data_IF_978655740692
#
_entry.id   IF_978655740692
#
_cell.length_a   1.000
_cell.length_b   1.000
_cell.length_c   1.000
_cell.angle_alpha   90.00
_cell.angle_beta   90.00
_cell.angle_gamma   90.00
#
_symmetry.space_group_name_H-M   'P 1'
#
loop_
_entity.id
_entity.type
_entity.pdbx_description
1 polymer ?
#
# COMPACT_ATOMS: atom_id res chain seq x y z
N UNK A 1 16.13 -8.56 18.19
CA UNK A 1 14.71 -7.73 17.79
C UNK A 1 14.24 -7.78 16.60
N UNK A 2 12.98 -8.24 16.39
CA UNK A 2 12.57 -7.77 14.85
C UNK A 2 12.62 -6.60 14.47
N UNK A 3 13.30 -6.09 13.36
CA UNK A 3 13.21 -4.81 13.07
C UNK A 3 11.48 -4.98 12.69
N UNK A 4 11.35 -3.48 13.27
CA UNK A 4 9.61 -3.23 12.85
C UNK A 4 9.79 -2.61 11.62
N UNK A 5 8.74 -2.99 10.58
CA UNK A 5 8.70 -3.41 9.46
C UNK A 5 8.14 -1.87 9.05
N UNK A 6 7.34 -1.39 9.44
CA UNK A 6 6.88 -0.11 9.34
C UNK A 6 7.24 1.48 9.45
N UNK A 7 8.61 0.83 10.57
CA UNK A 7 9.55 1.98 10.63
C UNK A 7 10.55 1.61 9.24
N UNK A 8 10.97 0.86 9.16
CA UNK A 8 11.78 0.41 7.51
C UNK A 8 11.23 0.89 6.70
N UNK A 9 10.02 0.77 6.22
CA UNK A 9 9.08 1.27 5.29
C UNK A 9 9.23 2.31 5.31
N UNK A 10 8.87 3.00 6.31
CA UNK A 10 8.91 4.48 6.57
C UNK A 10 10.29 5.18 6.39
N UNK A 11 11.05 4.72 6.82
CA UNK A 11 12.41 5.36 6.46
C UNK A 11 13.01 5.12 4.73
N UNK A 12 12.73 3.76 4.46
CA UNK A 12 12.87 4.07 2.63
C UNK A 12 11.46 4.85 1.78
N UNK A 13 10.71 4.94 2.36
CA UNK A 13 9.81 6.54 1.73
C UNK A 13 9.99 7.55 1.83
N UNK A 14 10.93 8.10 3.62
CA UNK A 14 11.17 9.47 2.79
C UNK A 14 12.58 9.29 2.05
N UNK A 15 13.11 8.47 1.97
CA UNK A 15 14.12 8.03 1.16
C UNK A 15 13.99 8.33 -0.34
N UNK A 16 13.23 7.50 -0.49
CA UNK A 16 12.68 8.03 -2.02
C UNK A 16 11.65 9.23 -2.10
N UNK A 17 10.75 9.21 -1.71
CA UNK A 17 10.01 10.77 -1.51
C UNK A 17 11.12 11.75 -2.07
N UNK A 18 12.39 11.94 -1.24
CA UNK A 18 13.23 13.06 -1.89
C UNK A 18 13.82 13.00 -2.94
N UNK A 19 13.83 12.06 -3.48
CA UNK A 19 14.45 11.65 -4.70
C UNK A 19 13.85 11.22 -6.09
N UNK A 20 13.41 10.09 -5.71
CA UNK A 20 12.42 8.93 -6.99
C UNK A 20 11.49 9.60 -7.28
N UNK A 21 10.58 9.55 -6.57
CA UNK A 21 9.59 10.26 -6.49
C UNK A 21 9.02 11.55 -5.80
N UNK A 22 9.99 12.78 -6.32
CA UNK A 22 10.26 13.86 -5.21
C UNK A 22 8.41 14.52 -5.99
N UNK A 23 8.34 14.37 -7.17
CA UNK A 23 6.77 15.61 -8.50
C UNK A 23 6.11 14.22 -7.64
N UNK A 24 5.71 13.36 -7.21
CA UNK A 24 4.98 12.54 -7.53
C UNK A 24 4.12 11.97 -5.63
N UNK A 25 4.81 11.89 -4.95
CA UNK A 25 5.02 12.07 -3.38
C UNK A 25 4.86 13.09 -2.83
N UNK A 26 3.41 13.68 -2.27
CA UNK A 26 3.77 14.91 -2.08
C UNK A 26 4.17 14.59 -0.39
N UNK A 27 3.62 13.40 0.56
CA UNK A 27 3.85 13.68 1.42
C UNK A 27 3.90 12.14 2.50
N UNK A 28 5.03 11.89 3.36
CA UNK A 28 4.71 10.87 3.98
C UNK A 28 4.89 10.74 5.65
N UNK A 29 4.06 10.00 6.08
CA UNK A 29 3.39 10.25 7.35
C UNK A 29 3.21 9.41 8.11
N UNK A 30 3.68 9.40 9.63
CA UNK A 30 3.23 7.85 10.21
C UNK A 30 1.83 8.20 11.05
N UNK A 31 0.90 7.08 10.82
CA UNK A 31 -0.26 7.41 11.71
C UNK A 31 0.12 6.38 12.92
N UNK A 32 0.35 6.79 14.16
CA UNK A 32 0.75 6.32 15.50
C UNK A 32 -1.07 6.03 16.37
N UNK A 33 -1.28 5.27 16.93
CA UNK A 33 -2.24 4.91 18.22
C UNK A 33 -2.12 5.93 19.31
N UNK A 34 -2.91 5.93 20.11
CA UNK A 34 -2.70 7.19 21.22
C UNK A 34 -1.62 6.28 22.14
N UNK A 35 -1.06 4.82 21.79
CA UNK A 35 0.23 4.43 22.39
C UNK A 35 1.22 4.64 22.58
N UNK A 36 1.17 5.69 20.71
CA UNK A 36 2.24 6.00 20.03
C UNK A 36 2.77 4.94 19.39
N UNK A 37 2.19 3.53 19.65
CA UNK A 37 2.90 2.59 18.43
C UNK A 37 2.12 3.12 16.68
N UNK A 38 3.20 2.93 16.00
CA UNK A 38 2.89 2.91 14.32
C UNK A 38 2.23 1.82 13.46
N UNK A 39 1.09 2.48 13.41
CA UNK A 39 -0.29 1.95 12.84
C UNK A 39 -0.04 1.54 11.57
N UNK A 40 0.22 2.55 11.13
CA UNK A 40 0.69 2.44 9.72
C UNK A 40 1.29 3.48 8.98
N UNK A 41 2.00 3.44 8.02
CA UNK A 41 2.15 4.15 6.99
C UNK A 41 1.52 4.66 5.23
N UNK A 42 1.43 5.97 6.09
CA UNK A 42 0.63 7.13 4.81
C UNK A 42 1.46 7.42 3.54
N UNK A 43 0.76 7.48 1.99
CA UNK A 43 1.89 8.22 2.11
C UNK A 43 0.65 9.16 0.77
N UNK A 44 0.90 10.51 0.49
CA UNK A 44 -0.05 11.06 0.24
C UNK A 44 0.50 11.80 -1.61
N UNK A 45 0.02 11.76 -2.14
CA UNK A 45 0.42 12.01 -3.68
C UNK A 45 0.08 13.49 -3.79
N UNK A 46 0.66 13.81 -5.54
CA UNK A 46 0.21 14.66 -5.82
C UNK A 46 -0.91 15.62 -6.12
N UNK A 47 -1.93 14.37 -6.41
CA UNK A 47 -3.28 14.81 -6.94
C UNK A 47 -3.84 14.30 -5.33
N UNK A 48 -3.79 14.59 -4.65
CA UNK A 48 -4.27 13.94 -3.07
C UNK A 48 -5.15 12.89 -3.48
N UNK A 49 -4.75 11.63 -3.91
CA UNK A 49 -4.80 10.79 -3.70
C UNK A 49 -4.06 9.72 -2.67
N UNK A 50 -4.24 8.93 -1.57
CA UNK A 50 -3.50 8.25 -0.85
C UNK A 50 -3.21 6.86 -0.39
N UNK A 51 -1.68 6.38 -0.61
CA UNK A 51 -1.46 5.22 -0.16
C UNK A 51 -1.66 4.46 1.21
N UNK A 52 -2.51 3.78 2.49
CA UNK A 52 -2.08 3.43 3.38
C UNK A 52 -1.46 2.07 3.48
N UNK A 53 -0.44 1.86 4.20
CA UNK A 53 0.46 0.75 4.03
C UNK A 53 0.54 0.61 5.50
N UNK A 54 -0.18 -0.59 5.61
CA UNK A 54 -0.28 -1.66 7.18
C UNK A 54 0.20 -2.95 7.02
N UNK A 55 1.45 -3.19 8.18
CA UNK A 55 1.93 -4.48 8.31
C UNK A 55 2.05 -4.83 9.70
N UNK A 56 1.81 -6.05 10.07
CA UNK A 56 1.49 -6.99 11.47
C UNK A 56 2.72 -7.52 11.45
N UNK A 57 3.12 -7.70 13.23
CA UNK A 57 4.42 -8.53 13.43
C UNK A 57 4.08 -10.40 13.10
N UNK A 58 2.79 -10.51 12.63
CA UNK A 58 2.50 -11.86 12.03
C UNK A 58 2.32 -11.83 10.79
N UNK A 59 2.60 -10.79 9.69
CA UNK A 59 2.72 -10.79 8.37
C UNK A 59 1.69 -10.85 7.58
N UNK A 60 0.50 -9.90 8.47
CA UNK A 60 -0.93 -9.55 7.95
C UNK A 60 -0.37 -8.21 7.73
N UNK A 61 -1.12 -7.90 6.15
CA UNK A 61 -0.60 -6.92 5.60
C UNK A 61 -1.63 -6.12 4.70
N UNK A 62 -2.21 -4.82 4.50
CA UNK A 62 -2.49 -4.28 3.62
C UNK A 62 -2.17 -2.83 3.10
N UNK A 63 -1.89 -2.75 1.29
CA UNK A 63 -1.23 -1.66 0.67
C UNK A 63 -2.41 -1.62 0.45
N UNK A 64 -3.26 -0.27 1.05
CA UNK A 64 -4.52 0.62 0.24
C UNK A 64 -4.13 1.78 -0.54
N UNK A 65 -4.24 1.69 -1.16
CA UNK A 65 -4.51 2.68 -2.46
C UNK A 65 -5.69 3.17 -2.46
N UNK A 66 -6.30 4.55 -1.86
CA UNK A 66 -7.38 5.14 -1.64
C UNK A 66 -7.54 6.71 -2.87
N UNK A 67 -8.77 6.11 -3.92
CA UNK A 67 -9.09 7.50 -4.38
C UNK A 67 -10.65 7.50 -4.73
N UNK A 68 -11.05 7.03 -4.15
CA UNK A 68 -13.12 7.43 -4.32
C UNK A 68 -13.40 8.49 -4.17
N UNK A 69 -12.47 9.69 -3.65
CA UNK A 69 -12.97 11.01 -3.71
C UNK A 69 -12.39 11.52 -5.09
N UNK A 70 -11.49 11.09 -5.82
CA UNK A 70 -11.30 11.21 -6.84
C UNK A 70 -12.07 10.92 -8.26
N UNK A 71 -12.25 9.75 -8.26
CA UNK A 71 -12.66 8.68 -9.76
C UNK A 71 -13.26 7.50 -9.04
N UNK A 72 -13.75 7.51 -7.78
CA UNK A 72 -14.55 6.32 -7.22
C UNK A 72 -13.61 5.30 -7.52
N UNK A 73 -12.58 4.99 -8.01
CA UNK A 73 -11.41 3.96 -7.69
C UNK A 73 -10.82 3.55 -6.36
N UNK A 74 -10.66 2.47 -5.87
CA UNK A 74 -9.63 1.75 -5.24
C UNK A 74 -8.84 1.09 -5.34
N UNK A 75 -7.47 0.73 -4.80
CA UNK A 75 -6.57 -0.40 -5.09
C UNK A 75 -6.25 -1.19 -4.09
N UNK A 76 -6.38 -2.62 -3.75
CA UNK A 76 -6.03 -2.57 -2.34
C UNK A 76 -5.04 -4.19 -2.61
N UNK A 77 -3.92 -4.59 -2.08
CA UNK A 77 -3.16 -5.82 -2.02
C UNK A 77 -3.26 -5.98 -0.42
N UNK A 78 -3.87 -7.18 -0.01
CA UNK A 78 -3.69 -7.71 0.66
C UNK A 78 -4.02 -9.05 1.28
N UNK A 79 -3.79 -9.65 2.39
CA UNK A 79 -3.43 -11.01 2.99
C UNK A 79 -4.45 -11.50 3.47
N UNK A 80 -5.90 -10.73 3.73
CA UNK A 80 -7.24 -11.35 4.40
C UNK A 80 -7.56 -12.73 4.03
N UNK A 81 -8.26 -13.76 4.88
CA UNK A 81 -8.30 -15.08 4.80
C UNK A 81 -9.90 -14.95 4.45
N UNK A 82 -10.26 -14.38 4.12
CA UNK A 82 -11.76 -14.23 3.53
C UNK A 82 -12.00 -15.33 2.54
N UNK A 83 -12.86 -15.79 3.02
CA UNK A 83 -13.23 -17.38 2.88
C UNK A 83 -14.07 -16.99 1.47
N UNK A 84 -14.66 -16.05 1.04
CA UNK A 84 -14.86 -15.96 -0.20
C UNK A 84 -14.02 -16.08 -1.08
N UNK A 85 -12.79 -15.52 -0.71
CA UNK A 85 -11.63 -16.01 -1.84
C UNK A 85 -10.60 -16.86 -2.15
N UNK A 86 -11.43 -18.07 -1.42
CA UNK A 86 -10.40 -19.46 -0.86
C UNK A 86 -10.32 -20.15 -2.89
N UNK A 87 -11.48 -19.79 -3.76
CA UNK A 87 -10.46 -20.26 -4.94
C UNK A 87 -10.10 -19.28 -5.56
N UNK A 88 -9.30 -18.22 -5.21
CA UNK A 88 -7.82 -17.58 -5.84
C UNK A 88 -6.39 -18.44 -5.54
N UNK A 89 -5.65 -18.25 -6.67
CA UNK A 89 -4.28 -19.18 -6.70
C UNK A 89 -3.49 -19.02 -5.85
N UNK A 90 -3.23 -17.61 -5.28
CA UNK A 90 -2.49 -16.70 -4.48
C UNK A 90 -3.04 -16.99 -3.11
N UNK A 91 -4.54 -17.22 -2.70
CA UNK A 91 -4.80 -17.45 -1.42
C UNK A 91 -4.08 -17.56 -0.11
N UNK A 92 -3.93 -16.28 1.15
CA UNK A 92 -5.24 -15.73 1.28
C UNK A 92 -4.74 -14.26 0.82
N UNK A 93 -3.55 -14.43 -0.36
CA UNK A 93 -3.22 -12.90 -1.02
C UNK A 93 -3.84 -12.58 -1.67
N UNK A 94 -4.58 -11.54 -2.31
CA UNK A 94 -5.70 -11.15 -3.23
C UNK A 94 -5.45 -9.57 -3.35
N UNK A 95 -5.84 -8.73 -5.02
CA UNK A 95 -5.74 -7.73 -5.31
C UNK A 95 -7.08 -7.29 -5.23
N UNK A 96 -7.57 -6.30 -5.03
CA UNK A 96 -9.02 -5.25 -5.04
C UNK A 96 -8.34 -4.31 -6.08
N UNK A 97 -8.83 -4.55 -7.39
CA UNK A 97 -8.44 -3.58 -8.42
C UNK A 97 -9.61 -2.64 -9.22
N UNK A 98 -9.67 -1.57 -8.71
CA UNK A 98 -10.78 -0.18 -9.34
C UNK A 98 -12.04 -0.58 -8.03
N UNK A 99 -12.09 -1.31 -7.33
CA UNK A 99 -13.28 -1.46 -6.61
C UNK A 99 -13.12 -2.33 -5.29
N UNK A 100 -13.41 -2.60 -4.43
CA UNK A 100 -13.73 -3.22 -3.42
C UNK A 100 -14.09 -5.35 -3.64
N UNK A 101 -14.99 -5.03 -4.75
CA UNK A 101 -15.62 -6.37 -5.01
C UNK A 101 -14.87 -7.28 -6.04
N UNK A 102 -14.06 -5.94 -7.10
CA UNK A 102 -13.16 -6.63 -8.00
C UNK A 102 -12.23 -7.25 -7.48
N UNK A 103 -11.58 -8.77 -7.30
CA UNK A 103 -10.82 -9.28 -6.81
C UNK A 103 -10.14 -10.30 -7.64
N UNK A 104 -8.59 -9.91 -7.64
CA UNK A 104 -7.82 -10.86 -8.58
C UNK A 104 -6.69 -11.14 -7.79
N UNK A 105 -5.84 -12.07 -8.37
CA UNK A 105 -4.48 -12.32 -8.13
C UNK A 105 -3.53 -11.83 -7.19
N UNK A 106 -2.99 -11.59 -6.43
CA UNK A 106 -2.26 -10.78 -5.89
C UNK A 106 -0.39 -11.51 -5.85
N UNK A 107 -0.02 -10.81 -6.44
CA UNK A 107 1.76 -11.14 -7.15
C UNK A 107 2.59 -10.30 -6.66
N UNK A 108 2.12 -9.57 -5.13
CA UNK A 108 2.71 -8.75 -4.67
C UNK A 108 4.03 -9.64 -4.25
N UNK A 109 5.12 -8.89 -4.34
CA UNK A 109 6.98 -9.54 -3.82
C UNK A 109 6.59 -9.72 -1.92
N UNK A 110 7.09 -11.04 -1.71
CA UNK A 110 7.28 -11.30 -0.33
C UNK A 110 8.06 -10.42 0.49
N UNK A 111 9.23 -9.80 0.03
CA UNK A 111 9.41 -8.77 0.60
C UNK A 111 9.02 -7.14 0.57
N UNK A 112 8.75 -6.84 1.89
CA UNK A 112 8.40 -4.67 1.95
C UNK A 112 8.22 -4.30 1.49
N UNK A 113 10.01 -4.11 0.95
CA UNK A 113 10.46 -2.78 0.75
C UNK A 113 10.01 -3.05 -0.87
N UNK A 114 9.96 -4.20 -1.98
CA UNK A 114 9.92 -4.68 -2.77
C UNK A 114 8.49 -4.61 -2.92
N UNK A 115 7.68 -4.87 -2.43
CA UNK A 115 6.20 -4.71 -2.18
C UNK A 115 5.47 -3.17 -2.42
N UNK A 116 6.41 -2.71 -1.65
CA UNK A 116 5.61 -1.14 -1.63
C UNK A 116 6.38 -0.67 -2.94
N UNK A 117 7.72 -0.91 -3.14
CA UNK A 117 8.02 -0.44 -4.57
C UNK A 117 6.87 -1.28 -5.93
N UNK A 118 6.72 -1.90 -5.78
CA UNK A 118 6.17 -2.65 -6.72
C UNK A 118 4.57 -1.78 -7.11
N UNK A 119 3.77 -1.20 -5.55
CA UNK A 119 3.04 -0.86 -6.09
C UNK A 119 3.02 0.53 -6.13
N UNK A 120 4.14 1.69 -5.71
CA UNK A 120 4.40 2.19 -6.12
C UNK A 120 4.16 2.95 -7.14
N UNK A 121 5.11 1.86 -8.35
CA UNK A 121 4.79 2.00 -9.46
C UNK A 121 4.20 1.92 -10.38
N UNK A 122 2.81 0.79 -9.63
CA UNK A 122 1.50 0.52 -10.42
C UNK A 122 0.38 1.84 -9.79
N UNK A 123 1.03 2.58 -9.21
CA UNK A 123 0.19 3.88 -8.87
C UNK A 123 0.86 5.22 -9.49
N UNK A 124 2.13 5.72 -9.84
CA UNK A 124 2.36 6.13 -10.76
C UNK A 124 2.00 6.06 -12.23
N UNK A 125 1.84 4.93 -12.41
CA UNK A 125 1.23 4.45 -13.80
C UNK A 125 0.04 4.79 -14.23
N UNK A 126 -0.50 4.68 -13.49
CA UNK A 126 -2.27 5.07 -12.99
C UNK A 126 -2.28 6.38 -13.00
N UNK A 127 -1.84 7.21 -11.95
CA UNK A 127 -2.19 8.67 -11.95
C UNK A 127 -1.32 9.40 -13.74
N UNK A 128 0.10 8.64 -13.66
CA UNK A 128 0.06 9.35 -15.33
C UNK A 128 -0.57 9.16 -16.43
N UNK A 129 -1.11 7.91 -16.57
CA UNK A 129 -2.00 7.58 -17.99
C UNK A 129 -3.37 8.19 -17.64
N UNK A 130 -3.76 8.74 -16.36
CA UNK A 130 -5.07 9.72 -16.71
C UNK A 130 -4.52 11.24 -16.75
N UNK A 131 -3.44 11.78 -17.46
CA UNK A 131 -3.54 13.02 -17.40
C UNK A 131 -2.92 13.31 -18.96
#
# INVERSE_FOLDING_TARGET
>A
MKEDVLETIYSYLITVASKKYRDFIREVTKVELASGVVEKVRVVFVDSSFLDIYWSPSGRYSLHYERRHIDGTVYRHDNAPHGKHWHIRTFPKHFHRGSEDRVEESHLPEDPIKAVEYFLRFILDLIRTKH
#
